data_IF_744986977455
#
_entry.id   IF_744986977455
#
_cell.length_a   1.000
_cell.length_b   1.000
_cell.length_c   1.000
_cell.angle_alpha   90.00
_cell.angle_beta   90.00
_cell.angle_gamma   90.00
#
_symmetry.space_group_name_H-M   'P 1'
#
loop_
_entity.id
_entity.type
_entity.pdbx_description
1 polymer ?
#
# COMPACT_ATOMS: atom_id res chain seq x y z
N UNK A 1 8.11 -20.31 4.70
CA UNK A 1 7.27 -19.17 5.38
C UNK A 1 6.38 -19.21 5.28
N UNK A 2 5.95 -18.79 7.17
CA UNK A 2 4.77 -18.84 7.49
C UNK A 2 3.60 -17.83 7.39
N UNK A 3 2.57 -17.84 7.46
CA UNK A 3 1.19 -16.77 6.65
C UNK A 3 1.69 -15.37 6.87
N UNK A 4 1.91 -15.28 8.27
CA UNK A 4 2.62 -13.49 8.78
C UNK A 4 3.81 -13.60 7.95
N UNK A 5 4.34 -14.21 7.91
CA UNK A 5 5.98 -13.64 7.28
C UNK A 5 5.31 -12.97 5.31
N UNK A 6 4.72 -13.87 5.11
CA UNK A 6 3.86 -13.75 3.58
C UNK A 6 3.13 -12.21 3.65
N UNK A 7 2.41 -12.10 4.98
CA UNK A 7 1.66 -10.91 5.09
C UNK A 7 2.78 -9.61 5.17
N UNK A 8 3.37 -10.00 6.15
CA UNK A 8 4.90 -8.68 6.37
C UNK A 8 5.25 -8.28 5.49
N UNK A 9 5.63 -8.98 4.05
CA UNK A 9 6.25 -8.54 2.84
C UNK A 9 5.37 -8.62 2.04
N UNK A 10 4.45 -8.70 2.08
CA UNK A 10 2.86 -7.78 0.84
C UNK A 10 3.15 -6.47 1.84
N UNK A 11 2.82 -6.63 2.75
CA UNK A 11 2.34 -5.09 3.32
C UNK A 11 3.44 -4.11 3.32
N UNK A 12 5.07 -4.25 3.24
CA UNK A 12 6.02 -3.98 2.95
C UNK A 12 6.48 -3.21 1.13
N UNK A 13 5.93 -4.30 0.39
CA UNK A 13 5.99 -4.11 -0.87
C UNK A 13 4.79 -2.59 -1.40
N UNK A 14 3.37 -2.91 -0.71
CA UNK A 14 2.76 -2.09 -0.80
C UNK A 14 2.73 -0.74 -0.40
N UNK A 15 3.89 -0.89 0.69
CA UNK A 15 4.00 0.57 1.40
C UNK A 15 5.38 1.23 0.28
N UNK A 16 5.85 0.52 -0.28
CA UNK A 16 6.92 1.10 -1.46
C UNK A 16 6.34 1.78 -2.51
N UNK A 17 5.63 0.74 -3.10
CA UNK A 17 4.47 0.93 -4.44
C UNK A 17 4.05 2.30 -4.26
N UNK A 18 3.49 2.85 -2.84
CA UNK A 18 2.85 3.72 -2.23
C UNK A 18 3.24 4.55 -2.37
N UNK A 19 4.72 4.70 -1.82
CA UNK A 19 5.87 5.93 -1.69
C UNK A 19 6.07 6.09 -3.43
N UNK A 20 6.58 5.46 -3.96
CA UNK A 20 6.81 5.66 -5.42
C UNK A 20 5.54 6.51 -5.93
N UNK A 21 4.09 5.79 -6.01
CA UNK A 21 3.51 6.91 -6.42
C UNK A 21 3.00 8.27 -5.79
N UNK A 22 3.21 8.32 -4.32
CA UNK A 22 3.29 9.82 -4.05
C UNK A 22 4.58 10.49 -4.56
N UNK A 23 5.46 9.93 -4.60
CA UNK A 23 6.48 10.61 -5.51
C UNK A 23 6.65 11.22 -6.53
N UNK A 24 5.87 10.20 -7.56
CA UNK A 24 5.47 10.72 -8.84
C UNK A 24 4.07 11.71 -8.70
N UNK A 25 3.20 11.51 -7.78
CA UNK A 25 2.39 12.30 -7.53
C UNK A 25 2.98 14.37 -7.44
N UNK A 26 3.87 14.02 -6.68
CA UNK A 26 4.82 15.52 -5.55
C UNK A 26 5.36 16.26 -7.31
N UNK A 27 6.04 14.99 -8.19
CA UNK A 27 7.25 15.73 -8.61
C UNK A 27 6.31 16.12 -9.85
N UNK A 28 5.31 15.45 -10.60
CA UNK A 28 5.11 15.51 -11.99
C UNK A 28 3.42 15.88 -12.01
N UNK A 29 2.54 15.10 -10.77
CA UNK A 29 1.33 15.05 -10.94
C UNK A 29 1.32 13.11 -11.56
N UNK A 30 -0.23 12.50 -10.98
CA UNK A 30 -0.18 11.38 -11.31
C UNK A 30 -1.41 11.58 -12.22
N UNK A 31 -1.63 10.59 -13.50
CA UNK A 31 -2.63 10.64 -14.23
C UNK A 31 -4.20 10.04 -13.36
N UNK A 32 -4.62 10.09 -14.09
CA UNK A 32 -6.35 9.63 -13.43
C UNK A 32 -6.01 8.03 -13.11
N UNK A 33 -5.80 7.71 -13.56
CA UNK A 33 -5.85 5.66 -13.44
C UNK A 33 -4.44 5.20 -12.55
N UNK A 34 -3.40 6.20 -12.67
CA UNK A 34 -2.57 5.94 -11.11
C UNK A 34 -3.26 7.03 -9.93
N UNK A 35 -3.49 7.34 -10.16
CA UNK A 35 -4.37 8.37 -8.71
C UNK A 35 -5.40 7.48 -8.33
N UNK A 36 -6.33 7.16 -9.17
CA UNK A 36 -6.97 5.68 -9.28
C UNK A 36 -6.50 4.55 -8.42
N UNK A 37 -5.18 4.20 -8.91
CA UNK A 37 -4.96 3.06 -8.24
C UNK A 37 -4.20 3.02 -6.70
N UNK A 38 -3.57 4.76 -6.59
CA UNK A 38 -2.89 5.15 -5.33
C UNK A 38 -3.84 4.76 -4.25
N UNK A 39 -5.31 5.46 -4.35
CA UNK A 39 -6.25 5.22 -3.55
C UNK A 39 -6.48 3.59 -3.68
N UNK A 40 -6.55 3.08 -4.28
CA UNK A 40 -6.94 1.05 -4.21
C UNK A 40 -5.28 0.83 -2.83
N UNK A 41 -4.34 1.15 -3.40
CA UNK A 41 -3.49 0.93 -2.47
C UNK A 41 -3.58 1.69 -1.42
N UNK A 42 -3.99 2.70 -0.80
CA UNK A 42 -3.56 3.24 0.55
C UNK A 42 -5.12 2.76 1.34
N UNK A 43 -6.11 2.11 0.67
CA UNK A 43 -7.40 1.32 1.16
C UNK A 43 -6.53 0.37 2.03
N UNK A 44 -5.78 -0.51 1.03
CA UNK A 44 -5.72 -1.90 0.75
C UNK A 44 -4.44 -2.17 2.24
N UNK A 45 -3.63 -1.14 2.53
CA UNK A 45 -2.43 -0.92 3.18
C UNK A 45 -3.42 -0.60 4.70
N UNK A 46 -4.36 -0.06 4.55
CA UNK A 46 -5.20 0.65 6.23
C UNK A 46 -5.95 -0.96 6.39
N UNK A 47 -6.19 -1.38 5.61
CA UNK A 47 -7.35 -2.67 5.48
C UNK A 47 -6.02 -3.78 6.08
N UNK A 48 -4.94 -4.00 5.82
CA UNK A 48 -3.59 -4.87 6.18
C UNK A 48 -3.05 -4.47 7.88
N UNK A 49 -3.20 -3.41 7.62
CA UNK A 49 -2.98 -2.80 9.16
C UNK A 49 -3.68 -2.98 10.04
N UNK A 50 -5.42 -2.89 9.96
CA UNK A 50 -6.46 -2.92 11.01
C UNK A 50 -6.41 -4.36 11.12
N UNK A 51 -6.39 -5.52 9.96
CA UNK A 51 -6.27 -6.88 10.04
C UNK A 51 -5.21 -7.29 11.05
N UNK A 52 -4.47 -6.39 10.71
CA UNK A 52 -3.38 -7.38 11.65
C UNK A 52 -2.60 -6.50 13.27
N UNK A 53 -3.69 -5.40 13.15
CA UNK A 53 -4.13 -5.07 14.69
C UNK A 53 -5.07 -5.63 15.58
N UNK A 54 -6.43 -6.09 14.53
CA UNK A 54 -7.73 -7.04 14.73
C UNK A 54 -7.02 -8.57 15.37
N UNK A 55 -6.23 -8.42 14.90
CA UNK A 55 -5.41 -10.19 15.27
C UNK A 55 -5.05 -10.29 16.40
N UNK A 56 -5.27 -9.36 17.36
CA UNK A 56 -4.07 -9.18 18.25
C UNK A 56 -5.17 -9.41 19.86
#
# INVERSE_FOLDING_TARGET
MTHQQLRERQAELLKRKMQELILKENQQGLNPQDGQYLRSVIKQFHQNAHELHDSK
#
